data_IF_143061565792
#
_entry.id   IF_143061565792
#
_cell.length_a   1.000
_cell.length_b   1.000
_cell.length_c   1.000
_cell.angle_alpha   90.00
_cell.angle_beta   90.00
_cell.angle_gamma   90.00
#
_symmetry.space_group_name_H-M   'P 1'
#
loop_
_entity.id
_entity.type
_entity.pdbx_description
1 polymer ?
#
# COMPACT_ATOMS: atom_id res chain seq x y z
N UNK A 1 28.50 1.38 2.11
CA UNK A 1 27.27 1.97 0.84
C UNK A 1 27.15 0.78 0.34
N UNK A 2 25.46 0.88 0.24
CA UNK A 2 24.51 -0.07 -0.47
C UNK A 2 25.25 -0.13 -1.99
N UNK A 3 25.01 -1.48 -2.83
CA UNK A 3 26.03 -1.48 -4.03
C UNK A 3 24.08 -1.19 -4.90
N UNK A 4 24.34 -0.21 -5.67
CA UNK A 4 23.07 0.00 -6.53
C UNK A 4 22.54 -0.71 -7.33
N UNK A 5 21.21 -1.01 -7.51
CA UNK A 5 20.72 -2.16 -8.38
C UNK A 5 20.37 -1.43 -9.90
N UNK A 6 21.19 -1.64 -10.83
CA UNK A 6 21.46 -1.16 -12.06
C UNK A 6 20.22 -1.92 -12.72
N UNK A 7 20.28 -3.20 -12.78
CA UNK A 7 19.56 -3.84 -13.62
C UNK A 7 17.98 -4.60 -12.34
N UNK A 8 16.67 -4.36 -13.14
CA UNK A 8 15.62 -4.72 -13.18
C UNK A 8 15.52 -6.31 -12.96
N UNK A 9 15.52 -6.41 -12.06
CA UNK A 9 15.40 -8.69 -11.85
C UNK A 9 14.40 -8.53 -11.09
N UNK A 10 13.60 -9.82 -11.05
CA UNK A 10 12.22 -10.43 -10.20
C UNK A 10 12.74 -10.37 -9.15
N UNK A 11 14.01 -10.58 -8.19
CA UNK A 11 14.47 -10.33 -7.35
C UNK A 11 14.36 -8.77 -6.29
N UNK A 12 15.09 -8.38 -7.28
CA UNK A 12 14.64 -6.71 -7.00
C UNK A 12 12.89 -6.36 -6.53
N UNK A 13 12.53 -6.77 -7.48
CA UNK A 13 11.21 -6.06 -7.72
C UNK A 13 10.77 -6.89 -6.28
N UNK A 14 10.52 -8.33 -6.24
CA UNK A 14 10.17 -9.15 -4.98
C UNK A 14 10.71 -7.92 -3.54
N UNK A 15 11.81 -7.52 -3.78
CA UNK A 15 12.13 -6.99 -2.21
C UNK A 15 11.75 -5.94 -2.05
N UNK A 16 11.41 -5.01 -3.45
CA UNK A 16 9.94 -4.02 -3.36
C UNK A 16 9.08 -3.87 -2.72
N UNK A 17 8.46 -5.13 -3.74
CA UNK A 17 7.04 -5.36 -2.83
C UNK A 17 7.18 -5.71 -0.89
N UNK A 18 8.01 -6.14 -0.71
CA UNK A 18 8.52 -6.29 0.54
C UNK A 18 8.70 -5.05 1.39
N UNK A 19 9.44 -4.25 0.88
CA UNK A 19 9.58 -3.18 1.52
C UNK A 19 8.59 -2.21 1.23
N UNK A 20 7.86 -2.46 0.36
CA UNK A 20 6.13 -1.34 0.55
C UNK A 20 5.45 -2.62 1.11
N UNK A 21 4.94 -3.30 1.24
CA UNK A 21 4.12 -4.03 2.26
C UNK A 21 4.33 -3.72 3.76
N UNK A 22 5.68 -3.88 4.10
CA UNK A 22 6.74 -3.35 5.36
C UNK A 22 6.23 -2.20 5.90
N UNK A 23 6.40 -1.34 4.73
CA UNK A 23 6.09 0.14 4.76
C UNK A 23 4.80 0.75 5.22
N UNK A 24 3.80 -0.09 4.29
CA UNK A 24 2.82 -0.34 4.57
C UNK A 24 2.00 -0.72 5.33
N UNK A 25 1.84 -1.53 6.48
CA UNK A 25 1.60 -2.00 7.94
C UNK A 25 2.24 -0.97 8.92
N UNK A 26 3.47 -0.48 8.29
CA UNK A 26 4.18 0.81 9.48
C UNK A 26 3.22 1.98 9.77
N UNK A 27 2.58 2.09 8.90
CA UNK A 27 1.81 3.65 8.79
C UNK A 27 0.41 2.97 8.92
N UNK A 28 -0.12 1.94 8.76
CA UNK A 28 -1.40 1.70 8.97
C UNK A 28 -1.87 1.37 10.47
N UNK A 29 -0.75 0.80 11.09
CA UNK A 29 -1.10 0.57 12.52
C UNK A 29 -1.66 2.06 13.15
N UNK A 30 -0.63 2.97 13.18
CA UNK A 30 -0.47 4.11 13.94
C UNK A 30 -1.86 4.72 13.27
N UNK A 31 -2.12 4.79 11.43
CA UNK A 31 -3.08 5.44 10.87
C UNK A 31 -4.31 5.02 11.37
N UNK A 32 -4.50 3.62 11.81
CA UNK A 32 -5.85 2.71 13.13
C UNK A 32 -5.71 3.23 14.22
N UNK A 33 -4.95 3.45 15.03
CA UNK A 33 -5.33 3.84 16.22
C UNK A 33 -5.25 5.74 15.81
N UNK A 34 -4.74 6.37 14.78
CA UNK A 34 -5.46 8.00 14.88
C UNK A 34 -6.84 7.84 14.27
N UNK A 35 -7.08 6.84 13.59
CA UNK A 35 -8.53 7.47 12.48
C UNK A 35 -9.62 6.67 14.17
N UNK A 36 -9.26 6.03 14.60
CA UNK A 36 -10.25 5.54 15.76
C UNK A 36 -10.52 6.78 16.82
N UNK A 37 -9.58 7.17 17.54
CA UNK A 37 -9.58 8.88 18.23
C UNK A 37 -10.06 9.82 17.43
N UNK A 38 -9.87 9.97 15.91
CA UNK A 38 -10.14 11.05 15.61
C UNK A 38 -11.86 11.02 15.35
N UNK A 39 -12.20 9.59 15.55
CA UNK A 39 -13.82 9.60 15.03
C UNK A 39 -14.57 8.87 16.95
N UNK A 40 -13.54 9.14 17.56
CA UNK A 40 -14.23 8.67 18.88
C UNK A 40 -14.71 10.18 20.00
N UNK A 41 -15.85 9.34 20.09
CA UNK A 41 -16.74 10.71 20.91
C UNK A 41 -17.58 11.16 20.12
N UNK A 42 -18.02 11.02 18.75
CA UNK A 42 -19.27 11.74 17.62
C UNK A 42 -20.34 10.53 18.24
N UNK A 43 -22.19 10.91 17.85
CA UNK A 43 -22.58 10.05 18.72
C UNK A 43 -23.48 8.88 17.90
N UNK A 44 -22.76 8.30 16.99
CA UNK A 44 -22.99 6.84 16.12
C UNK A 44 -22.86 5.62 16.96
N UNK A 45 -23.93 5.60 18.48
CA UNK A 45 -23.40 4.63 19.45
C UNK A 45 -22.82 3.73 19.79
N UNK A 46 -21.26 4.25 19.25
CA UNK A 46 -19.84 3.27 19.72
C UNK A 46 -19.35 2.65 18.43
N UNK A 47 -19.68 3.00 17.23
CA UNK A 47 -19.61 2.21 16.10
C UNK A 47 -17.98 3.02 15.50
N UNK A 48 -18.00 4.33 16.21
CA UNK A 48 -17.43 5.33 15.60
C UNK A 48 -15.37 4.73 15.86
N UNK A 49 -15.08 4.29 16.62
CA UNK A 49 -13.97 4.03 17.05
C UNK A 49 -13.04 2.96 15.80
N UNK A 50 -14.46 2.37 15.22
CA UNK A 50 -14.02 0.72 14.51
C UNK A 50 -14.01 1.43 13.44
N UNK A 51 -15.10 2.30 12.94
CA UNK A 51 -14.89 2.86 10.84
C UNK A 51 -13.84 3.39 11.12
N UNK A 52 -13.57 4.26 11.97
CA UNK A 52 -12.23 5.22 12.27
C UNK A 52 -11.33 4.15 12.22
N UNK A 53 -11.26 3.38 12.76
CA UNK A 53 -9.72 2.13 13.01
C UNK A 53 -9.20 1.85 11.39
N UNK A 54 -11.22 1.23 10.89
CA UNK A 54 -10.93 0.94 9.56
C UNK A 54 -10.43 1.62 8.31
N UNK A 55 -10.92 3.22 8.08
CA UNK A 55 -10.57 4.48 7.64
C UNK A 55 -9.08 4.28 7.78
N UNK A 56 -8.83 4.72 9.02
CA UNK A 56 -7.38 4.72 9.22
C UNK A 56 -6.65 3.64 8.72
N UNK A 57 -6.65 2.63 8.64
CA UNK A 57 -5.94 1.52 8.12
C UNK A 57 -6.03 1.59 6.47
N UNK A 58 -7.63 1.34 5.88
CA UNK A 58 -7.93 1.60 4.41
C UNK A 58 -7.14 2.86 3.94
N UNK A 59 -6.36 4.02 4.64
CA UNK A 59 -5.62 5.01 3.91
C UNK A 59 -4.42 5.10 4.63
N UNK A 60 -4.12 4.51 5.42
CA UNK A 60 -2.76 4.16 5.93
C UNK A 60 -1.71 3.40 5.82
N UNK A 61 -2.19 2.24 4.79
CA UNK A 61 -1.55 0.98 4.03
C UNK A 61 -1.03 1.42 2.92
N UNK A 62 -1.77 2.10 1.79
CA UNK A 62 -1.09 2.83 0.70
C UNK A 62 -0.27 3.27 0.60
N UNK A 63 -0.54 4.69 1.41
CA UNK A 63 0.34 5.55 1.54
C UNK A 63 2.11 5.17 2.64
N UNK A 64 1.99 4.43 3.59
CA UNK A 64 2.70 3.32 4.06
C UNK A 64 3.44 2.87 2.57
N UNK A 65 3.01 2.40 2.07
CA UNK A 65 3.69 1.65 0.77
C UNK A 65 4.17 1.89 -0.20
N UNK A 66 3.67 3.27 -0.74
CA UNK A 66 4.53 4.34 -1.35
C UNK A 66 5.42 4.82 0.00
N UNK A 67 5.79 4.58 0.68
CA UNK A 67 6.38 5.05 1.36
C UNK A 67 7.59 4.29 2.02
N UNK A 68 7.39 2.96 2.19
CA UNK A 68 8.49 1.70 1.72
C UNK A 68 9.35 2.13 0.58
N UNK A 69 8.53 1.94 -0.44
CA UNK A 69 8.67 2.07 -1.68
C UNK A 69 9.83 3.38 -2.20
N UNK A 70 9.34 4.31 -1.61
CA UNK A 70 10.24 5.84 -1.66
C UNK A 70 11.45 5.31 -0.58
N UNK A 71 11.81 4.72 0.36
CA UNK A 71 12.91 4.43 0.83
C UNK A 71 13.81 3.33 0.62
N UNK A 72 13.43 2.60 0.02
CA UNK A 72 13.38 1.22 -0.64
C UNK A 72 14.92 1.88 -2.15
N UNK A 73 13.54 2.95 -2.61
CA UNK A 73 14.11 3.10 -4.01
C UNK A 73 15.42 4.15 -3.84
N UNK A 74 15.57 4.90 -2.46
CA UNK A 74 16.20 5.82 -2.22
C UNK A 74 18.01 5.25 -1.65
N UNK A 75 17.55 3.74 -1.06
CA UNK A 75 18.54 3.44 -0.19
C UNK A 75 19.34 2.43 -1.25
N UNK A 76 18.70 1.87 -2.24
CA UNK A 76 19.01 1.19 -3.53
C UNK A 76 19.00 1.88 -4.70
N UNK A 77 19.31 2.91 -4.76
CA UNK A 77 19.56 3.90 -5.88
C UNK A 77 18.62 3.20 -7.20
N UNK A 78 17.13 2.72 -6.89
CA UNK A 78 16.91 2.00 -7.80
C UNK A 78 15.61 2.97 -8.52
N UNK A 79 16.12 2.69 -9.97
CA UNK A 79 15.29 3.63 -10.80
C UNK A 79 14.36 2.90 -11.67
N UNK A 80 13.05 4.11 -11.04
CA UNK A 80 11.80 4.26 -11.60
C UNK A 80 11.16 5.47 -11.15
N UNK A 81 10.10 5.31 -10.74
CA UNK A 81 8.95 6.91 -10.54
C UNK A 81 8.37 6.54 -9.37
N UNK A 82 8.56 7.20 -8.36
CA UNK A 82 7.80 6.86 -7.36
C UNK A 82 6.30 7.72 -6.91
N UNK A 83 6.19 8.78 -8.10
CA UNK A 83 4.56 9.31 -8.55
C UNK A 83 3.93 8.60 -9.01
N UNK A 84 4.30 7.64 -9.80
CA UNK A 84 3.85 6.14 -10.41
C UNK A 84 3.30 5.23 -9.44
N UNK A 85 3.85 5.10 -8.29
CA UNK A 85 3.54 4.42 -7.24
C UNK A 85 2.51 4.81 -6.46
N UNK A 86 1.66 6.28 -6.28
CA UNK A 86 0.91 6.23 -6.11
C UNK A 86 -0.36 6.23 -6.34
N UNK A 87 -0.54 6.33 -8.07
CA UNK A 87 -1.83 6.08 -9.11
C UNK A 87 -2.09 4.43 -9.20
N UNK A 88 -0.93 4.03 -8.69
CA UNK A 88 -0.72 2.12 -8.61
C UNK A 88 -1.28 1.45 -7.33
N UNK A 89 -1.03 2.27 -6.09
CA UNK A 89 -1.45 2.25 -4.82
C UNK A 89 -2.90 2.72 -4.68
N UNK A 90 -3.26 3.54 -5.23
CA UNK A 90 -4.62 3.86 -5.06
C UNK A 90 -5.44 3.21 -6.30
N UNK A 91 -4.85 2.62 -7.31
CA UNK A 91 -5.87 1.72 -8.47
C UNK A 91 -5.70 0.24 -7.68
N UNK A 92 -4.80 -0.04 -6.37
CA UNK A 92 -5.16 -1.42 -6.00
C UNK A 92 -6.14 -1.61 -4.93
N UNK A 93 -6.26 -0.45 -4.41
CA UNK A 93 -7.17 -0.12 -3.38
C UNK A 93 -8.66 -0.51 -3.66
N UNK A 94 -8.96 0.40 -5.15
CA UNK A 94 -10.29 0.76 -5.57
C UNK A 94 -10.62 -0.42 -6.16
N UNK A 95 -9.98 -0.66 -7.01
CA UNK A 95 -10.04 -2.48 -7.38
C UNK A 95 -10.41 -3.47 -6.25
N UNK A 96 -9.87 -3.47 -5.24
CA UNK A 96 -10.35 -4.89 -4.66
C UNK A 96 -12.03 -4.42 -3.79
N UNK A 97 -11.48 -3.24 -3.24
CA UNK A 97 -13.57 -2.19 -2.60
C UNK A 97 -14.32 -2.60 -3.79
N UNK A 98 -13.70 -2.20 -4.79
CA UNK A 98 -15.11 -2.13 -6.19
C UNK A 98 -15.22 -3.69 -6.40
N UNK A 99 -14.59 -4.33 -6.46
CA UNK A 99 -14.59 -6.00 -6.61
C UNK A 99 -15.00 -6.56 -5.31
N UNK A 100 -14.73 -6.39 -3.80
CA UNK A 100 -15.52 -6.63 -2.95
C UNK A 100 -16.86 -6.95 -3.26
N UNK A 101 -17.75 -6.92 -3.82
CA UNK A 101 -19.33 -7.06 -3.92
C UNK A 101 -19.25 -8.36 -5.17
N UNK A 102 -18.84 -7.91 -6.07
CA UNK A 102 -19.02 -8.44 -7.73
C UNK A 102 -18.32 -10.21 -7.27
N UNK A 103 -17.23 -10.35 -6.86
CA UNK A 103 -16.79 -11.20 -6.75
C UNK A 103 -17.16 -12.23 -4.86
N UNK A 104 -17.81 -11.47 -4.57
CA UNK A 104 -18.58 -12.01 -3.17
C UNK A 104 -17.15 -12.05 -2.49
N UNK A 105 -16.64 -11.45 -1.91
CA UNK A 105 -14.90 -11.21 -0.96
C UNK A 105 -15.49 -10.71 0.15
N UNK A 106 -16.68 -9.98 0.59
CA UNK A 106 -16.99 -9.62 1.50
C UNK A 106 -17.47 -10.80 2.41
N UNK A 107 -17.85 -12.13 1.92
CA UNK A 107 -18.35 -13.16 2.37
C UNK A 107 -17.27 -13.95 3.01
N UNK A 108 -15.96 -13.29 3.41
CA UNK A 108 -14.15 -13.37 3.56
C UNK A 108 -13.76 -12.69 3.55
N UNK A 109 -14.00 -12.54 5.17
CA UNK A 109 -12.76 -10.76 5.04
C UNK A 109 -11.26 -11.25 5.54
N UNK A 110 -10.94 -12.41 5.74
CA UNK A 110 -9.38 -12.66 5.27
C UNK A 110 -8.94 -12.38 4.01
N UNK A 111 -9.93 -13.12 3.14
CA UNK A 111 -9.49 -12.75 1.67
C UNK A 111 -9.44 -11.76 0.82
N UNK A 112 -10.68 -11.01 1.39
CA UNK A 112 -10.56 -9.17 1.44
C UNK A 112 -9.31 -8.72 1.58
N UNK A 113 -9.12 -8.67 2.78
CA UNK A 113 -8.16 -7.88 3.74
C UNK A 113 -7.09 -8.64 2.78
N UNK A 114 -6.69 -9.75 3.02
CA UNK A 114 -5.36 -10.48 2.44
C UNK A 114 -4.92 -10.38 0.68
N UNK A 115 -6.20 -9.85 -0.10
CA UNK A 115 -5.98 -9.73 -1.35
C UNK A 115 -6.18 -7.93 -1.51
N UNK A 116 -6.44 -7.09 -0.13
CA UNK A 116 -6.31 -6.14 -0.22
C UNK A 116 -4.71 -5.44 -0.30
N UNK A 117 -3.82 -5.50 0.77
CA UNK A 117 -2.42 -5.51 0.80
C UNK A 117 -1.64 -5.77 -0.25
N UNK A 118 -1.83 -7.36 -0.75
CA UNK A 118 -1.24 -7.80 -1.94
C UNK A 118 -1.22 -6.74 -3.31
N UNK A 119 -2.70 -6.90 -3.46
CA UNK A 119 -2.90 -6.26 -4.68
C UNK A 119 -2.83 -4.31 -4.87
N UNK A 120 -2.72 -3.91 -3.60
CA UNK A 120 -2.05 -2.38 -3.40
C UNK A 120 -0.86 -2.79 -3.96
N UNK A 121 -0.28 -3.57 -3.23
CA UNK A 121 1.71 -3.69 -2.71
C UNK A 121 1.83 -3.85 -4.40
N UNK A 122 1.48 -4.77 -4.72
CA UNK A 122 1.90 -5.24 -6.28
C UNK A 122 1.52 -4.37 -7.79
N UNK A 123 0.22 -3.66 -7.21
CA UNK A 123 0.36 -2.61 -8.48
C UNK A 123 0.90 -1.06 -8.25
N UNK A 124 1.00 -0.76 -6.40
CA UNK A 124 1.84 0.18 -6.52
C UNK A 124 3.63 0.03 -6.74
N UNK A 125 4.01 -1.38 -6.79
CA UNK A 125 5.46 -1.47 -7.14
C UNK A 125 5.48 -1.31 -8.67
N UNK A 126 4.48 -2.16 -9.57
CA UNK A 126 3.88 -1.80 -10.69
C UNK A 126 4.21 -0.69 -11.16
N UNK A 127 3.17 -0.18 -10.80
CA UNK A 127 3.30 1.67 -11.14
C UNK A 127 4.59 2.24 -11.25
N UNK A 128 5.51 1.76 -10.05
CA UNK A 128 6.61 2.58 -9.56
C UNK A 128 7.78 2.14 -11.45
N UNK A 129 7.47 1.14 -11.76
CA UNK A 129 8.43 0.22 -12.79
C UNK A 129 7.84 0.87 -13.82
N UNK A 130 6.16 1.80 -14.35
CA UNK A 130 6.49 2.01 -15.92
C UNK A 130 6.84 3.49 -16.26
N UNK A 131 7.66 3.99 -15.40
CA UNK A 131 8.65 4.59 -16.34
C UNK A 131 9.81 4.15 -16.75
N UNK A 132 10.11 4.05 -18.05
CA UNK A 132 11.31 3.60 -19.15
C UNK A 132 12.04 4.04 -18.45
N UNK A 133 13.16 3.22 -18.02
CA UNK A 133 14.39 3.75 -17.35
C UNK A 133 15.32 4.03 -18.64
N UNK A 134 15.14 5.62 -19.10
CA UNK A 134 16.30 6.12 -20.06
C UNK A 134 17.51 4.99 -19.40
N UNK A 135 17.41 4.90 -21.13
CA UNK A 135 19.58 4.12 -21.20
C UNK A 135 19.93 5.41 -21.72
N UNK A 136 20.77 5.74 -20.52
CA UNK A 136 22.32 6.37 -20.79
C UNK A 136 22.66 5.44 -21.44
#
# INVERSE_FOLDING_TARGET
MVKPITRRSFGSFFRMVMAGAFGGFLVAIPATLIGAKVLAGNSLGGFEDLVGAIMGMLLGYPLGVVLGILVYSRVFHYPGSVWLAVPGALAGMVLILGLAEPLNLNSNSDVLLGSYFVLTTLLATAGFHLKKAVRA
#
